data_IF_424318609549
#
_entry.id   IF_424318609549
#
_cell.length_a   1.000
_cell.length_b   1.000
_cell.length_c   1.000
_cell.angle_alpha   90.00
_cell.angle_beta   90.00
_cell.angle_gamma   90.00
#
_symmetry.space_group_name_H-M   'P 1'
#
loop_
_entity.id
_entity.type
_entity.pdbx_description
1 polymer ?
#
# COMPACT_ATOMS: atom_id res chain seq x y z
N UNK A 1 29.87 -3.30 9.56
CA UNK A 1 28.88 -1.95 9.24
C UNK A 1 27.72 -2.47 8.88
N UNK A 2 26.79 -2.92 9.47
CA UNK A 2 25.23 -2.81 9.02
C UNK A 2 25.33 -1.84 8.00
N UNK A 3 24.27 -1.81 6.67
CA UNK A 3 23.99 -0.83 5.94
C UNK A 3 22.98 -0.54 6.60
N UNK A 4 23.09 0.77 7.62
CA UNK A 4 22.05 1.33 8.19
C UNK A 4 21.12 2.29 7.12
N UNK A 5 21.97 2.55 5.98
CA UNK A 5 21.32 3.38 5.21
C UNK A 5 20.34 2.57 4.41
N UNK A 6 20.41 1.37 3.60
CA UNK A 6 19.84 0.97 2.73
C UNK A 6 18.47 0.54 3.98
N UNK A 7 18.33 0.35 5.07
CA UNK A 7 16.99 -0.08 5.68
C UNK A 7 16.15 1.11 6.32
N UNK A 8 16.69 2.33 5.85
CA UNK A 8 16.36 3.33 6.04
C UNK A 8 15.45 4.20 5.06
N UNK A 9 16.22 3.76 3.39
CA UNK A 9 15.49 4.21 2.27
C UNK A 9 14.62 3.00 1.90
N UNK A 10 14.72 1.61 2.40
CA UNK A 10 13.89 0.35 2.10
C UNK A 10 12.72 1.30 3.36
N UNK A 11 12.53 1.65 4.43
CA UNK A 11 11.53 1.86 5.05
C UNK A 11 10.67 3.21 4.47
N UNK A 12 11.36 4.55 4.24
CA UNK A 12 10.75 5.31 3.00
C UNK A 12 9.97 4.84 1.89
N UNK A 13 10.43 3.98 1.31
CA UNK A 13 9.58 3.35 0.25
C UNK A 13 8.63 2.76 0.42
N UNK A 14 8.48 1.88 1.70
CA UNK A 14 7.43 1.35 2.25
C UNK A 14 6.18 2.35 2.58
N UNK A 15 6.81 3.30 3.35
CA UNK A 15 5.84 4.36 4.11
C UNK A 15 5.05 5.20 3.20
N UNK A 16 5.66 5.77 1.93
CA UNK A 16 5.66 5.95 0.72
C UNK A 16 4.68 5.29 -0.04
N UNK A 17 4.61 4.12 -0.01
CA UNK A 17 3.78 2.88 -0.96
C UNK A 17 2.43 3.07 -0.27
N UNK A 18 2.88 2.59 1.08
CA UNK A 18 1.42 2.61 2.21
C UNK A 18 0.27 3.90 2.18
N UNK A 19 1.57 5.50 1.74
CA UNK A 19 0.26 6.68 1.49
C UNK A 19 -0.21 6.65 0.13
N UNK A 20 0.52 6.19 -0.78
CA UNK A 20 -0.31 6.10 -2.15
C UNK A 20 -1.35 5.11 -2.40
N UNK A 21 -1.57 3.91 -1.26
CA UNK A 21 -2.35 2.66 -1.31
C UNK A 21 -3.36 3.44 -0.68
N UNK A 22 -3.26 4.47 0.56
CA UNK A 22 -4.64 5.39 1.61
C UNK A 22 -5.29 5.79 0.31
N UNK A 23 -4.47 6.70 -0.54
CA UNK A 23 -4.69 7.44 -1.40
C UNK A 23 -6.23 6.54 -2.53
N UNK A 24 -5.31 5.66 -2.99
CA UNK A 24 -6.11 4.52 -3.61
C UNK A 24 -7.63 4.24 -3.18
N UNK A 25 -7.62 3.69 -2.05
CA UNK A 25 -8.33 3.14 -1.24
C UNK A 25 -9.86 4.35 -1.28
N UNK A 26 -9.39 6.01 -1.10
CA UNK A 26 -10.01 7.22 -1.33
C UNK A 26 -10.80 7.15 -2.45
N UNK A 27 -9.36 6.99 -3.29
CA UNK A 27 -10.62 7.39 -5.12
C UNK A 27 -11.21 5.78 -5.38
N UNK A 28 -11.27 4.78 -4.99
CA UNK A 28 -11.95 3.38 -5.10
C UNK A 28 -13.11 3.50 -4.18
N UNK A 29 -13.23 4.61 -3.39
CA UNK A 29 -14.55 4.49 -2.24
C UNK A 29 -15.71 5.89 -3.08
N UNK A 30 -14.94 6.17 -3.97
CA UNK A 30 -15.27 7.34 -4.85
C UNK A 30 -16.20 6.91 -5.93
N UNK A 31 -15.69 5.37 -6.49
CA UNK A 31 -16.15 4.81 -7.64
C UNK A 31 -17.51 4.34 -7.65
N UNK A 32 -18.43 4.27 -8.10
CA UNK A 32 -20.07 4.17 -8.04
C UNK A 32 -20.17 2.83 -7.50
N UNK A 33 -21.13 2.08 -6.89
CA UNK A 33 -21.48 1.44 -5.86
C UNK A 33 -21.57 -0.10 -7.47
N UNK A 34 -22.23 0.38 -8.44
CA UNK A 34 -22.41 -0.39 -9.54
C UNK A 34 -20.88 -0.96 -10.52
N UNK A 35 -20.02 -0.24 -10.40
CA UNK A 35 -19.01 0.02 -11.19
C UNK A 35 -18.50 -1.82 -11.18
N UNK A 36 -18.57 -2.61 -12.01
CA UNK A 36 -17.85 -3.84 -11.98
C UNK A 36 -16.32 -4.14 -11.56
N UNK A 37 -15.52 -3.35 -11.63
CA UNK A 37 -14.19 -3.17 -11.08
C UNK A 37 -14.03 -2.54 -9.54
N UNK A 38 -14.76 -1.98 -9.24
CA UNK A 38 -14.72 -1.03 -7.93
C UNK A 38 -14.37 -2.25 -6.74
N UNK A 39 -15.04 -3.43 -7.00
CA UNK A 39 -15.00 -4.68 -5.51
C UNK A 39 -13.48 -4.91 -6.24
N UNK A 40 -13.19 -5.61 -7.32
CA UNK A 40 -12.12 -6.28 -7.69
C UNK A 40 -10.78 -4.72 -7.12
N UNK A 41 -10.52 -3.99 -7.48
CA UNK A 41 -9.60 -2.73 -6.71
C UNK A 41 -9.63 -3.14 -6.04
N UNK A 42 -10.80 -2.53 -4.91
CA UNK A 42 -10.61 -2.66 -3.16
C UNK A 42 -9.88 -3.89 -2.92
N UNK A 43 -10.27 -4.80 -3.07
CA UNK A 43 -9.60 -6.07 -2.82
C UNK A 43 -8.14 -6.23 -2.81
N UNK A 44 -7.63 -5.80 -4.63
CA UNK A 44 -6.33 -5.77 -4.66
C UNK A 44 -5.97 -4.81 -3.70
N UNK A 45 -6.31 -3.07 -3.54
CA UNK A 45 -6.09 -2.13 -2.61
C UNK A 45 -5.76 -2.95 -1.06
N UNK A 46 -6.72 -3.52 -0.87
CA UNK A 46 -6.56 -4.09 0.39
C UNK A 46 -4.56 -5.12 1.26
N UNK A 47 -5.10 -6.18 -0.39
CA UNK A 47 -3.90 -7.24 -0.32
C UNK A 47 -2.66 -6.40 -0.44
N UNK A 48 -2.50 -5.21 -1.31
CA UNK A 48 -1.22 -4.70 -1.23
C UNK A 48 -0.71 -3.72 -0.21
N UNK A 49 -1.96 -3.59 0.60
CA UNK A 49 -1.90 -2.95 2.27
C UNK A 49 -1.10 -3.84 3.01
N UNK A 50 -1.39 -4.86 2.71
CA UNK A 50 -1.48 -6.37 3.99
C UNK A 50 -0.06 -6.33 3.52
N UNK A 51 0.41 -6.55 2.37
CA UNK A 51 1.29 -7.21 1.87
C UNK A 51 2.90 -6.02 2.62
N UNK A 52 2.43 -4.43 2.38
CA UNK A 52 3.21 -3.40 2.34
C UNK A 52 3.70 -3.30 4.21
N UNK A 53 2.52 -4.08 5.08
CA UNK A 53 2.97 -3.82 6.37
C UNK A 53 3.58 -4.77 6.65
N UNK A 54 3.42 -6.25 6.02
CA UNK A 54 4.28 -7.51 6.43
C UNK A 54 5.84 -7.42 5.74
N UNK A 55 5.91 -6.36 5.03
CA UNK A 55 7.72 -6.08 4.44
C UNK A 55 7.78 -4.97 5.44
N UNK A 56 7.16 -3.77 5.99
CA UNK A 56 7.27 -2.81 6.94
C UNK A 56 7.95 -3.77 8.28
N UNK A 57 7.41 -4.84 8.73
CA UNK A 57 7.36 -5.46 10.25
C UNK A 57 8.78 -6.26 9.91
N UNK A 58 9.40 -6.47 8.72
CA UNK A 58 10.39 -7.20 8.16
C UNK A 58 11.61 -6.73 8.25
N UNK A 59 11.37 -5.40 7.72
CA UNK A 59 12.54 -4.21 7.38
C UNK A 59 12.99 -3.60 8.99
#
# INVERSE_FOLDING_TARGET
>A
MVNTSDQAELKNCIQNAQSCMTDMGRMIDKLPADAPEKQQLAKMCQKTGVLLEEARQRC
#
